data_IF_002076052735
#
_entry.id   IF_002076052735
#
_cell.length_a   1.000
_cell.length_b   1.000
_cell.length_c   1.000
_cell.angle_alpha   90.00
_cell.angle_beta   90.00
_cell.angle_gamma   90.00
#
_symmetry.space_group_name_H-M   'P 1'
#
loop_
_entity.id
_entity.type
_entity.pdbx_description
1 polymer ?
#
# COMPACT_ATOMS: atom_id res chain seq x y z
N UNK A 1 0.97 -6.49 -2.67
CA UNK A 1 0.65 -6.96 -1.66
C UNK A 1 2.00 -7.50 -0.73
N UNK A 2 2.40 -8.78 -1.61
CA UNK A 2 3.44 -9.28 -0.58
C UNK A 2 4.95 -8.34 -0.12
N UNK A 3 5.30 -7.36 -0.88
CA UNK A 3 6.46 -6.39 -0.41
C UNK A 3 6.29 -5.44 0.51
N UNK A 4 4.97 -4.59 0.35
CA UNK A 4 4.08 -4.19 1.63
C UNK A 4 4.22 -4.71 3.06
N UNK A 5 3.78 -5.97 2.77
CA UNK A 5 3.66 -6.76 4.04
C UNK A 5 4.63 -6.96 4.36
N UNK A 6 5.57 -7.09 3.85
CA UNK A 6 7.51 -7.22 4.64
C UNK A 6 7.76 -6.02 4.70
N UNK A 7 7.44 -4.85 3.66
CA UNK A 7 8.18 -3.80 4.83
C UNK A 7 7.32 -3.75 5.44
N UNK A 8 6.17 -3.57 5.89
CA UNK A 8 5.22 -2.99 7.10
C UNK A 8 5.85 -4.31 8.57
N UNK A 9 5.93 -5.69 8.82
CA UNK A 9 7.00 -6.26 9.41
C UNK A 9 8.13 -5.68 9.96
N UNK A 10 9.07 -5.39 9.01
CA UNK A 10 10.20 -5.18 9.65
C UNK A 10 10.73 -3.84 9.88
N UNK A 11 9.46 -2.74 9.72
CA UNK A 11 9.54 -1.21 9.59
C UNK A 11 8.80 -0.82 10.78
N UNK A 12 7.18 -1.16 10.93
CA UNK A 12 6.22 -1.27 12.28
C UNK A 12 6.36 -2.37 13.45
N UNK A 13 6.34 -3.39 12.64
CA UNK A 13 6.22 -4.78 13.43
C UNK A 13 7.24 -5.81 14.98
N UNK A 14 8.58 -5.65 13.57
CA UNK A 14 9.68 -6.47 14.42
C UNK A 14 10.41 -5.77 15.60
N UNK A 15 10.54 -6.03 16.52
CA UNK A 15 11.13 -5.03 17.89
C UNK A 15 12.58 -4.68 17.61
N UNK A 16 13.46 -5.46 16.85
CA UNK A 16 14.49 -4.82 16.33
C UNK A 16 14.75 -4.34 14.81
N UNK A 17 15.16 -2.80 14.62
CA UNK A 17 15.62 -2.75 13.61
C UNK A 17 16.79 -2.84 13.02
N UNK A 18 16.14 -3.94 11.44
CA UNK A 18 17.21 -4.18 10.49
C UNK A 18 17.29 -3.20 9.55
N UNK A 19 18.11 -2.50 9.54
CA UNK A 19 17.86 -1.67 8.48
C UNK A 19 18.20 -2.23 7.18
N UNK A 20 19.29 -2.75 6.60
CA UNK A 20 19.17 -3.38 5.65
C UNK A 20 18.10 -4.60 5.04
N UNK A 21 16.91 -5.01 5.89
CA UNK A 21 15.44 -5.28 5.42
C UNK A 21 14.57 -4.40 5.38
N UNK A 22 14.33 -3.40 6.42
CA UNK A 22 13.77 -2.27 5.84
C UNK A 22 13.92 -1.36 4.57
N UNK A 23 15.23 -0.98 4.24
CA UNK A 23 15.49 -0.33 2.84
C UNK A 23 15.17 -1.65 1.79
N UNK A 24 15.91 -2.88 1.86
CA UNK A 24 15.28 -3.74 0.34
C UNK A 24 14.01 -4.16 0.49
N UNK A 25 12.79 -3.55 1.62
CA UNK A 25 11.20 -4.02 1.22
C UNK A 25 10.97 -2.52 0.70
N UNK A 26 10.97 -1.72 1.46
CA UNK A 26 11.03 0.01 0.78
C UNK A 26 11.63 -0.04 -0.47
N UNK A 27 12.62 0.36 -0.84
CA UNK A 27 12.84 0.09 -2.36
C UNK A 27 12.26 -0.80 -3.28
N UNK A 28 11.72 -2.22 -3.00
CA UNK A 28 11.07 -2.87 -4.06
C UNK A 28 10.07 -2.19 -3.84
N UNK A 29 8.85 -2.04 -2.69
CA UNK A 29 7.41 -1.25 -2.65
C UNK A 29 7.75 -0.11 -3.41
N UNK A 30 8.84 1.19 -3.43
CA UNK A 30 9.11 2.27 -4.17
C UNK A 30 8.71 1.49 -5.30
N UNK A 31 9.64 0.74 -6.43
CA UNK A 31 9.96 0.16 -7.70
C UNK A 31 8.66 -0.06 -8.04
N UNK A 32 7.78 -1.29 -7.32
CA UNK A 32 6.10 -1.60 -7.51
C UNK A 32 5.60 -0.49 -7.82
N UNK A 33 5.69 0.52 -7.06
CA UNK A 33 4.36 2.01 -7.48
C UNK A 33 4.82 2.90 -8.61
N UNK A 34 6.89 2.49 -9.14
CA UNK A 34 7.07 3.26 -10.13
C UNK A 34 6.48 2.66 -11.47
N UNK A 35 6.46 1.20 -11.39
CA UNK A 35 5.77 0.56 -12.06
C UNK A 35 4.42 0.50 -12.36
N UNK A 36 3.54 0.64 -11.54
CA UNK A 36 2.07 0.90 -11.52
C UNK A 36 2.04 1.97 -12.15
N UNK A 37 2.76 3.55 -11.73
CA UNK A 37 2.72 4.80 -11.96
C UNK A 37 2.74 5.27 -13.96
N UNK A 38 3.93 3.84 -14.41
CA UNK A 38 4.17 3.95 -15.73
C UNK A 38 3.07 3.43 -16.60
N UNK A 39 2.49 1.96 -15.67
CA UNK A 39 1.15 1.73 -16.49
C UNK A 39 0.20 2.82 -16.27
N UNK A 40 -0.10 3.28 -15.57
CA UNK A 40 -1.03 4.54 -15.74
C UNK A 40 -0.74 5.55 -16.37
N UNK A 41 -0.03 5.72 -17.22
CA UNK A 41 0.25 7.04 -17.75
C UNK A 41 -0.77 6.97 -18.64
N UNK A 42 -0.80 7.91 -19.66
CA UNK A 42 -2.27 8.13 -19.97
C UNK A 42 -3.68 7.21 -20.07
N UNK A 43 -4.07 6.57 -18.47
CA UNK A 43 -4.45 5.82 -18.65
C UNK A 43 -5.31 6.46 -16.75
N UNK A 44 -7.17 6.14 -17.24
CA UNK A 44 -7.45 5.83 -15.72
C UNK A 44 -7.78 4.86 -14.97
N UNK A 45 -7.28 3.68 -15.43
CA UNK A 45 -6.98 2.00 -14.94
C UNK A 45 -6.14 1.56 -15.32
N UNK A 46 -5.99 0.27 -14.40
CA UNK A 46 -4.44 -0.48 -15.29
C UNK A 46 -4.55 -1.16 -16.26
N UNK A 47 -6.33 -1.51 -16.31
CA UNK A 47 -6.27 -2.41 -17.44
C UNK A 47 -6.78 -1.55 -18.56
N UNK A 48 -6.98 -0.53 -18.48
CA UNK A 48 -7.90 0.30 -19.83
C UNK A 48 -9.42 1.02 -19.22
N UNK A 49 -10.20 -0.30 -18.61
CA UNK A 49 -10.97 -0.10 -18.37
C UNK A 49 -10.94 -0.38 -16.26
N UNK A 50 -11.52 0.17 -16.40
CA UNK A 50 -12.23 -0.10 -14.43
C UNK A 50 -12.29 -1.53 -14.05
N UNK A 51 -11.46 -2.26 -13.23
CA UNK A 51 -11.56 -3.74 -13.51
C UNK A 51 -11.39 -4.52 -12.27
N UNK A 52 -10.93 -5.91 -11.47
CA UNK A 52 -10.53 -6.29 -10.85
C UNK A 52 -9.29 -6.28 -10.40
N UNK A 53 -8.54 -5.90 -11.47
CA UNK A 53 -7.06 -5.50 -10.91
C UNK A 53 -6.76 -3.83 -10.04
N UNK A 54 -7.51 -3.05 -10.43
CA UNK A 54 -8.20 -1.67 -9.49
C UNK A 54 -8.45 -2.22 -8.49
N UNK A 55 -9.06 -2.81 -8.03
CA UNK A 55 -10.04 -3.58 -6.21
C UNK A 55 -8.72 -4.41 -5.79
N UNK A 56 -7.85 -5.16 -6.44
CA UNK A 56 -6.59 -6.10 -5.97
C UNK A 56 -5.60 -5.29 -5.46
N UNK A 57 -4.97 -4.15 -6.21
CA UNK A 57 -3.96 -2.94 -5.74
C UNK A 57 -4.19 -2.02 -5.09
N UNK A 58 -5.52 -1.72 -5.12
CA UNK A 58 -5.44 0.12 -4.91
C UNK A 58 -5.55 -0.16 -2.78
N UNK A 59 -5.96 -1.45 -2.21
CA UNK A 59 -6.00 -0.97 -0.62
C UNK A 59 -4.47 -1.00 -0.61
N UNK A 60 -3.12 -1.66 -1.21
CA UNK A 60 -2.16 -1.80 -1.12
C UNK A 60 -1.33 -1.01 -0.96
N UNK A 61 -1.69 -0.09 -2.60
CA UNK A 61 -1.30 1.38 -2.80
C UNK A 61 -1.00 2.52 -1.60
N UNK A 62 -2.86 2.72 -1.54
CA UNK A 62 -3.44 3.64 -0.39
C UNK A 62 -2.68 3.60 1.31
N UNK A 63 -1.82 2.39 1.41
CA UNK A 63 -1.54 2.51 2.42
C UNK A 63 0.59 2.41 2.34
N UNK A 64 0.44 2.98 1.17
CA UNK A 64 2.07 3.30 1.40
C UNK A 64 2.98 3.81 2.57
N UNK A 65 2.14 5.63 2.84
CA UNK A 65 2.81 5.90 3.74
C UNK A 65 2.74 5.08 5.73
N UNK A 66 2.17 4.20 5.51
CA UNK A 66 2.13 2.98 6.54
C UNK A 66 3.41 2.05 6.43
N UNK A 67 3.49 1.90 5.11
CA UNK A 67 5.19 0.95 4.86
C UNK A 67 5.98 1.40 4.46
N UNK A 68 6.24 2.91 4.47
CA UNK A 68 6.89 4.04 5.02
C UNK A 68 7.82 3.86 3.03
N UNK A 69 7.17 3.89 2.21
CA UNK A 69 7.26 4.22 0.59
C UNK A 69 7.03 5.33 0.11
N UNK A 70 7.88 6.10 0.22
CA UNK A 70 7.67 7.33 -0.55
C UNK A 70 7.49 7.39 -1.97
N UNK A 71 6.24 8.46 -2.60
CA UNK A 71 5.50 8.39 -3.52
C UNK A 71 5.65 9.80 -4.08
N UNK A 72 6.45 10.18 -3.92
CA UNK A 72 7.10 11.79 -4.91
C UNK A 72 7.00 11.48 -5.90
N UNK A 73 6.69 12.44 -6.85
CA UNK A 73 6.99 12.13 -8.42
C UNK A 73 5.95 11.05 -8.94
N UNK A 74 5.60 10.45 -8.22
CA UNK A 74 4.56 9.19 -8.88
C UNK A 74 3.23 10.11 -9.13
N UNK A 75 3.03 10.85 -10.41
CA UNK A 75 2.10 11.79 -10.21
C UNK A 75 0.95 10.89 -11.05
N UNK A 76 0.87 9.75 -12.05
CA UNK A 76 -0.34 9.11 -12.16
C UNK A 76 -0.77 8.37 -11.25
N UNK A 77 0.14 7.11 -10.57
CA UNK A 77 -0.42 6.84 -9.37
C UNK A 77 -1.12 7.70 -8.57
N UNK A 78 -0.62 8.84 -7.61
CA UNK A 78 -1.45 9.69 -6.94
C UNK A 78 -2.95 10.05 -7.32
N UNK A 79 -2.83 10.32 -8.87
CA UNK A 79 -4.43 10.47 -9.67
C UNK A 79 -5.27 9.45 -9.51
N UNK A 80 -4.60 8.40 -9.82
CA UNK A 80 -5.29 7.15 -10.21
C UNK A 80 -6.04 6.47 -7.97
N UNK A 81 -5.22 6.99 -7.26
CA UNK A 81 -4.85 7.10 -5.59
C UNK A 81 -6.19 7.78 -5.25
N UNK A 82 -6.33 8.71 -5.96
CA UNK A 82 -7.90 10.38 -5.52
C UNK A 82 -8.70 9.26 -6.13
N UNK A 83 -8.90 8.90 -7.45
CA UNK A 83 -9.77 8.34 -8.48
C UNK A 83 -10.50 7.23 -7.77
N UNK A 84 -9.63 6.21 -7.21
CA UNK A 84 -10.21 5.59 -6.89
C UNK A 84 -10.98 5.84 -5.42
N UNK A 85 -10.47 6.63 -4.50
CA UNK A 85 -11.02 7.29 -2.99
C UNK A 85 -12.19 7.63 -3.30
N UNK A 86 -12.64 8.68 -4.74
CA UNK A 86 -14.13 8.99 -4.74
C UNK A 86 -14.99 8.37 -4.62
N UNK A 87 -14.49 7.20 -5.44
CA UNK A 87 -15.43 5.81 -5.45
C UNK A 87 -16.47 5.45 -4.53
N UNK A 88 -17.76 6.06 -4.71
CA UNK A 88 -18.85 5.50 -3.26
C UNK A 88 -18.38 3.90 -3.06
N UNK A 89 -18.62 3.15 -3.96
CA UNK A 89 -18.15 1.47 -3.33
C UNK A 89 -16.96 1.53 -2.48
N UNK A 90 -16.00 1.75 -3.39
CA UNK A 90 -14.06 2.03 -2.49
C UNK A 90 -14.78 2.76 -1.22
N UNK A 91 -15.07 3.74 -0.77
CA UNK A 91 -15.48 4.34 0.48
C UNK A 91 -16.33 3.76 1.51
N UNK A 92 -17.56 2.91 0.95
CA UNK A 92 -17.55 1.83 2.05
C UNK A 92 -16.81 0.86 2.50
N UNK A 93 -16.42 -0.08 1.21
CA UNK A 93 -15.52 -0.89 1.45
C UNK A 93 -14.44 -1.07 2.66
N UNK A 94 -13.41 0.25 1.91
CA UNK A 94 -12.62 0.31 3.23
C UNK A 94 -12.86 0.53 4.80
N UNK A 95 -14.30 0.97 5.07
CA UNK A 95 -15.01 0.80 6.69
C UNK A 95 -15.47 -0.59 6.83
N UNK A 96 -15.83 -1.82 6.18
CA UNK A 96 -16.01 -2.93 6.40
C UNK A 96 -14.45 -3.86 6.17
N UNK A 97 -14.26 -4.90 7.49
CA UNK A 97 -14.75 -4.64 8.83
C UNK A 97 -14.26 -3.06 9.38
N UNK A 98 -15.05 -2.74 10.13
CA UNK A 98 -14.39 -1.21 10.87
C UNK A 98 -13.02 -0.93 11.11
N UNK A 99 -12.19 0.17 10.44
CA UNK A 99 -10.90 0.12 10.20
C UNK A 99 -10.25 0.14 11.57
N UNK A 100 -9.48 -0.44 12.60
CA UNK A 100 -8.75 -0.83 13.81
C UNK A 100 -8.00 0.60 14.01
N UNK A 101 -7.70 1.16 14.77
CA UNK A 101 -6.94 1.97 15.17
C UNK A 101 -5.36 1.69 14.75
N UNK A 102 -4.28 2.97 14.86
CA UNK A 102 -2.84 2.47 14.10
C UNK A 102 -2.17 1.55 15.41
N UNK A 103 -2.94 1.77 16.94
CA UNK A 103 -2.05 1.31 17.83
C UNK A 103 -2.61 -0.45 17.59
N UNK A 104 -3.80 -0.17 17.67
CA UNK A 104 -4.37 -2.12 17.41
C UNK A 104 -3.56 -2.78 16.36
N UNK A 105 -3.55 -2.02 15.25
CA UNK A 105 -3.25 -2.33 14.42
C UNK A 105 -1.57 -3.17 14.56
N UNK A 106 -1.13 -2.15 14.96
CA UNK A 106 0.61 -2.29 15.39
C UNK A 106 0.56 -3.74 16.28
N UNK A 107 0.07 -3.60 17.49
CA UNK A 107 -0.17 -4.97 18.20
C UNK A 107 -0.57 -5.98 18.10
N UNK A 108 -1.55 -5.58 16.67
CA UNK A 108 -2.30 -7.44 16.49
C UNK A 108 -1.23 -7.64 15.12
N UNK A 109 -0.25 -6.39 14.64
CA UNK A 109 1.13 -7.22 14.01
C UNK A 109 2.17 -7.61 14.68
N UNK A 110 2.79 -7.07 15.99
CA UNK A 110 3.54 -7.65 16.51
C UNK A 110 3.08 -8.69 17.24
N UNK A 111 1.91 -9.05 17.50
CA UNK A 111 1.43 -11.08 18.23
C UNK A 111 1.33 -11.81 17.03
N UNK A 112 1.93 -11.55 16.07
CA UNK A 112 1.65 -12.71 14.57
C UNK A 112 2.87 -13.21 14.39
N UNK A 113 4.02 -11.88 15.21
CA UNK A 113 5.56 -12.45 14.71
C UNK A 113 6.02 -13.36 15.69
N UNK A 114 5.98 -14.68 15.69
CA UNK A 114 6.54 -15.64 16.20
C UNK A 114 7.92 -15.68 16.39
N UNK A 115 8.42 -14.99 17.67
CA UNK A 115 9.54 -15.21 17.92
C UNK A 115 10.44 -16.42 18.46
#
# INVERSE_FOLDING_TARGET
GPMMGQANVFYRYFDEKIPAAIDRYQHEGRRLLTVLDGQLDGRDWICGDYSIADIATWPWAVIHDWSGVDISGLDHLKAWLDRMAERPAVARGRNIPPRPSRKDTTEAGQSIIVT
#
